data_IF_334895675219
#
_entry.id   IF_334895675219
#
_cell.length_a   1.000
_cell.length_b   1.000
_cell.length_c   1.000
_cell.angle_alpha   90.00
_cell.angle_beta   90.00
_cell.angle_gamma   90.00
#
_symmetry.space_group_name_H-M   'P 1'
#
loop_
_entity.id
_entity.type
_entity.pdbx_description
1 polymer ?
#
# COMPACT_ATOMS: atom_id res chain seq x y z
N UNK A 1 9.81 -18.78 -7.57
CA UNK A 1 9.11 -17.14 -7.72
C UNK A 1 9.70 -16.34 -6.95
N UNK A 2 10.78 -15.37 -7.14
CA UNK A 2 10.94 -14.20 -6.18
C UNK A 2 9.87 -13.18 -5.70
N UNK A 3 9.71 -13.33 -4.67
CA UNK A 3 8.56 -12.68 -3.91
C UNK A 3 9.24 -11.24 -2.96
N UNK A 4 9.46 -10.08 -3.81
CA UNK A 4 10.09 -9.06 -3.26
C UNK A 4 9.49 -8.20 -1.96
N UNK A 5 8.36 -8.26 -1.80
CA UNK A 5 7.59 -8.15 -0.72
C UNK A 5 7.08 -9.36 0.07
N UNK A 6 7.67 -9.67 1.13
CA UNK A 6 7.36 -10.26 2.66
C UNK A 6 5.81 -9.93 2.94
N UNK A 7 5.14 -10.84 3.28
CA UNK A 7 3.74 -10.49 4.09
C UNK A 7 4.52 -9.01 5.34
N UNK A 8 3.57 -8.67 6.23
CA UNK A 8 3.84 -7.39 7.28
C UNK A 8 4.78 -6.66 6.40
N UNK A 9 5.09 -6.58 5.32
CA UNK A 9 6.02 -5.61 4.79
C UNK A 9 5.51 -4.45 4.01
N UNK A 10 6.02 -3.70 4.17
CA UNK A 10 6.06 -2.39 3.32
C UNK A 10 6.40 -1.94 2.42
N UNK A 11 5.64 -1.13 1.35
CA UNK A 11 6.11 -0.66 0.32
C UNK A 11 5.97 0.60 0.31
N UNK A 12 6.40 1.75 0.31
CA UNK A 12 6.37 3.46 -0.12
C UNK A 12 6.46 4.14 -1.41
N UNK A 13 5.48 4.36 -1.66
CA UNK A 13 5.28 5.39 -3.10
C UNK A 13 5.53 6.55 -2.90
N UNK A 14 6.27 6.91 -3.56
CA UNK A 14 6.35 8.61 -3.74
C UNK A 14 5.84 9.00 -5.08
N UNK A 15 5.12 9.40 -5.49
CA UNK A 15 4.82 9.99 -6.93
C UNK A 15 3.32 10.85 -7.33
N UNK A 16 2.88 11.24 -7.67
CA UNK A 16 2.13 12.34 -8.37
C UNK A 16 1.11 11.60 -7.83
N UNK A 17 -0.37 12.76 -7.21
CA UNK A 17 -1.13 12.28 -6.30
C UNK A 17 -2.43 11.33 -7.23
N UNK A 18 -2.18 11.67 -8.51
CA UNK A 18 -3.31 11.07 -9.81
C UNK A 18 -2.99 9.64 -9.58
N UNK A 19 -1.61 9.26 -9.79
CA UNK A 19 -0.82 7.83 -9.85
C UNK A 19 -1.39 7.53 -8.91
N UNK A 20 -1.11 7.96 -7.80
CA UNK A 20 -1.04 7.13 -6.55
C UNK A 20 -2.52 6.62 -6.13
N UNK A 21 -3.74 7.44 -6.73
CA UNK A 21 -5.57 6.68 -6.48
C UNK A 21 -5.30 5.52 -7.35
N UNK A 22 -4.52 5.47 -8.53
CA UNK A 22 -4.14 4.43 -8.94
C UNK A 22 -3.90 3.38 -8.85
N UNK A 23 -2.84 3.42 -7.83
CA UNK A 23 -2.01 2.23 -7.49
C UNK A 23 -3.09 2.23 -5.93
N UNK A 24 -3.14 2.85 -5.27
CA UNK A 24 -4.11 2.53 -4.27
C UNK A 24 -5.41 1.91 -4.20
N UNK A 25 -6.00 1.66 -5.16
CA UNK A 25 -7.08 0.78 -6.02
C UNK A 25 -6.83 -0.36 -5.99
N UNK A 26 -5.78 -0.62 -6.85
CA UNK A 26 -5.15 -1.84 -6.91
C UNK A 26 -4.59 -2.79 -5.76
N UNK A 27 -4.04 -1.68 -5.17
CA UNK A 27 -3.40 -2.61 -3.97
C UNK A 27 -4.28 -2.89 -2.68
N UNK A 28 -5.58 -1.81 -2.96
CA UNK A 28 -6.83 -2.18 -2.25
C UNK A 28 -7.03 -3.82 -2.63
N UNK A 29 -7.30 -4.13 -3.58
CA UNK A 29 -8.14 -5.35 -4.53
C UNK A 29 -7.02 -6.31 -3.68
N UNK A 30 -5.61 -5.99 -3.86
CA UNK A 30 -4.46 -6.81 -3.43
C UNK A 30 -4.92 -6.96 -1.61
N UNK A 31 -5.56 -6.31 -1.44
CA UNK A 31 -6.17 -6.58 0.62
C UNK A 31 -4.94 -6.07 1.16
N UNK A 32 -4.04 -5.05 0.65
CA UNK A 32 -3.04 -4.42 1.63
C UNK A 32 -3.78 -3.04 2.07
N UNK A 33 -3.31 -2.65 3.29
CA UNK A 33 -3.67 -1.47 3.74
C UNK A 33 -2.63 -0.48 3.33
N UNK A 34 -3.78 0.79 3.20
CA UNK A 34 -2.63 1.51 2.33
C UNK A 34 -3.21 3.04 2.95
N UNK A 35 -2.21 4.14 3.60
CA UNK A 35 -2.10 5.26 3.98
C UNK A 35 -1.36 6.42 2.98
N UNK A 36 -2.08 7.64 2.25
CA UNK A 36 -1.76 8.42 1.33
C UNK A 36 -1.48 9.62 2.47
N UNK A 37 -0.20 9.91 2.44
CA UNK A 37 0.39 11.34 3.70
C UNK A 37 1.72 12.44 2.49
N UNK A 38 0.93 13.52 2.41
CA UNK A 38 1.51 14.45 2.15
C UNK A 38 2.96 14.65 2.61
N UNK A 39 3.66 15.34 1.27
CA UNK A 39 5.14 15.50 1.58
C UNK A 39 5.86 16.79 2.06
N UNK A 40 6.57 17.08 2.52
CA UNK A 40 7.32 17.83 3.47
C UNK A 40 6.95 19.35 2.86
N UNK A 41 7.08 19.56 1.42
CA UNK A 41 7.21 20.19 0.75
C UNK A 41 5.31 21.14 0.29
N UNK A 42 4.48 20.05 1.03
CA UNK A 42 3.04 20.53 0.50
C UNK A 42 3.16 20.58 -0.74
N UNK A 43 4.16 19.98 -1.71
CA UNK A 43 3.91 20.19 -3.56
C UNK A 43 2.60 19.53 -3.70
N UNK A 44 1.11 20.18 -3.80
CA UNK A 44 -0.04 19.59 -4.24
C UNK A 44 -0.07 18.39 -5.42
N UNK A 45 1.37 18.33 -6.18
CA UNK A 45 1.18 17.49 -7.36
C UNK A 45 1.57 16.12 -6.74
N UNK A 46 2.68 16.04 -5.68
CA UNK A 46 3.17 14.69 -5.36
C UNK A 46 2.54 14.59 -3.59
N UNK A 47 2.58 13.03 -3.66
CA UNK A 47 2.59 12.48 -2.22
C UNK A 47 2.78 10.97 -1.93
N UNK A 48 2.95 10.51 -0.88
CA UNK A 48 3.47 9.10 -0.36
C UNK A 48 2.20 8.21 -0.44
N UNK A 49 2.32 6.96 -0.35
CA UNK A 49 1.60 5.89 -0.84
C UNK A 49 2.32 5.34 0.40
N UNK A 50 1.83 5.22 1.35
CA UNK A 50 2.56 3.72 2.88
C UNK A 50 1.23 2.95 2.41
N UNK A 51 1.86 1.55 2.02
CA UNK A 51 1.12 0.33 1.47
C UNK A 51 1.55 -0.94 2.47
N UNK A 52 1.04 -1.50 3.65
CA UNK A 52 1.48 -2.89 3.82
C UNK A 52 0.75 -4.14 3.33
N UNK A 53 1.46 -5.06 3.19
CA UNK A 53 1.27 -6.20 2.55
C UNK A 53 0.68 -6.99 4.03
N UNK A 54 -0.75 -7.21 3.76
CA UNK A 54 -1.22 -8.06 5.34
C UNK A 54 -0.60 -9.58 4.47
N UNK A 55 -0.76 -10.26 6.32
CA UNK A 55 -0.43 -11.59 5.96
C UNK A 55 -1.58 -12.51 5.90
N UNK A 56 -1.85 -13.25 4.86
CA UNK A 56 -3.08 -14.14 4.37
C UNK A 56 -2.90 -15.39 5.39
N UNK A 57 -3.87 -15.16 6.24
CA UNK A 57 -3.59 -16.73 7.17
C UNK A 57 -5.19 -16.88 6.66
N UNK A 58 -5.74 -18.09 6.44
CA UNK A 58 -7.05 -18.20 6.15
C UNK A 58 -7.79 -18.57 7.62
N UNK A 59 -8.75 -18.14 8.34
CA UNK A 59 -9.25 -17.85 9.10
C UNK A 59 -9.39 -19.29 9.45
N UNK A 60 -8.57 -20.21 10.54
CA UNK A 60 -8.85 -20.84 11.40
C UNK A 60 -9.77 -20.94 12.44
N UNK A 61 -11.29 -20.63 11.53
CA UNK A 61 -12.20 -20.62 13.00
C UNK A 61 -11.99 -22.33 13.72
N UNK A 62 -11.11 -22.01 14.78
CA UNK A 62 -11.97 -23.31 15.69
C UNK A 62 -13.26 -22.51 16.87
N UNK A 63 -13.73 -23.42 16.11
CA UNK A 63 -15.24 -23.38 17.03
C UNK A 63 -15.74 -25.00 17.29
#
# INVERSE_FOLDING_TARGET
MDRILRPTGYAIIRENAYFLDSVAIIAKGMRWNCDKHDTEYKADKEKVLICQKKLWSGKNTQH
#
